data_IF_243694294076
#
_entry.id   IF_243694294076
#
_cell.length_a   1.000
_cell.length_b   1.000
_cell.length_c   1.000
_cell.angle_alpha   90.00
_cell.angle_beta   90.00
_cell.angle_gamma   90.00
#
_symmetry.space_group_name_H-M   'P 1'
#
loop_
_entity.id
_entity.type
_entity.pdbx_description
1 polymer ?
#
# COMPACT_ATOMS: atom_id res chain seq x y z
N UNK A 1 60.93 -68.03 14.05
CA UNK A 1 59.98 -67.98 13.43
C UNK A 1 58.92 -67.32 13.74
N UNK A 2 58.32 -66.07 13.20
CA UNK A 2 57.13 -65.49 13.66
C UNK A 2 57.00 -63.83 12.38
N UNK A 3 56.53 -64.32 11.38
CA UNK A 3 56.30 -63.42 10.59
C UNK A 3 55.45 -63.67 9.65
N UNK A 4 53.92 -64.48 10.02
CA UNK A 4 52.90 -64.63 8.75
C UNK A 4 52.10 -64.18 9.05
N UNK A 5 50.99 -63.73 10.60
CA UNK A 5 49.80 -64.31 10.86
C UNK A 5 49.14 -62.63 10.98
N UNK A 6 49.64 -61.21 10.86
CA UNK A 6 49.25 -60.11 10.70
C UNK A 6 48.88 -59.62 9.65
N UNK A 7 49.00 -60.22 8.00
CA UNK A 7 49.20 -59.11 6.90
C UNK A 7 48.07 -59.67 6.75
N UNK A 8 47.17 -60.99 6.59
CA UNK A 8 46.49 -61.72 6.06
C UNK A 8 45.09 -61.19 6.76
N UNK A 9 44.77 -61.18 7.94
CA UNK A 9 43.67 -60.83 8.57
C UNK A 9 43.63 -59.17 8.49
N UNK A 10 44.72 -58.45 8.05
CA UNK A 10 43.88 -56.81 7.65
C UNK A 10 43.42 -57.10 6.45
N UNK A 11 43.98 -57.73 4.96
CA UNK A 11 43.83 -57.59 3.87
C UNK A 11 42.07 -58.31 3.67
N UNK A 12 41.63 -59.31 4.75
CA UNK A 12 40.25 -59.34 4.53
C UNK A 12 39.21 -58.92 5.26
N UNK A 13 39.94 -57.99 6.35
CA UNK A 13 38.77 -56.84 7.25
C UNK A 13 38.44 -55.62 6.09
N UNK A 14 39.21 -54.77 5.07
CA UNK A 14 39.35 -54.47 4.41
C UNK A 14 38.56 -54.46 3.33
N UNK A 15 38.56 -55.55 2.87
CA UNK A 15 37.20 -55.46 1.49
C UNK A 15 36.14 -56.17 2.23
N UNK A 16 35.77 -56.19 3.36
CA UNK A 16 34.08 -56.52 4.13
C UNK A 16 33.74 -55.23 4.30
N UNK A 17 34.78 -54.17 4.54
CA UNK A 17 34.16 -52.79 4.91
C UNK A 17 33.83 -52.03 3.45
N UNK A 18 35.08 -52.50 2.43
CA UNK A 18 34.54 -51.55 1.35
C UNK A 18 33.39 -52.11 1.07
N UNK A 19 32.92 -53.00 0.97
CA UNK A 19 31.68 -53.83 0.49
C UNK A 19 30.24 -53.76 1.18
N UNK A 20 30.22 -52.58 2.14
CA UNK A 20 29.06 -52.66 2.64
C UNK A 20 28.51 -51.02 2.66
N UNK A 21 29.57 -50.45 2.03
CA UNK A 21 29.28 -48.94 1.58
C UNK A 21 27.97 -49.00 0.56
N UNK A 22 28.07 -49.83 -0.01
CA UNK A 22 27.15 -49.76 -1.47
C UNK A 22 25.61 -49.71 -0.96
N UNK A 23 25.32 -50.44 0.39
CA UNK A 23 23.94 -50.76 0.42
C UNK A 23 22.82 -49.78 1.22
N UNK A 24 23.29 -48.51 1.59
CA UNK A 24 22.32 -47.48 1.51
C UNK A 24 22.00 -47.11 0.35
N UNK A 25 20.57 -47.36 -0.17
CA UNK A 25 19.26 -46.88 -0.98
C UNK A 25 19.74 -45.12 -0.34
N UNK A 26 20.11 -44.20 -1.27
CA UNK A 26 19.85 -43.03 -1.04
C UNK A 26 18.77 -42.84 -1.35
N UNK A 27 17.83 -42.08 -0.69
CA UNK A 27 16.52 -41.52 -1.13
C UNK A 27 16.58 -41.14 -2.14
N UNK A 28 16.82 -40.76 -3.55
CA UNK A 28 16.98 -39.85 -4.24
C UNK A 28 14.88 -39.02 -4.09
N UNK A 29 14.79 -37.93 -3.34
CA UNK A 29 13.96 -37.56 -3.50
C UNK A 29 13.58 -37.01 -4.48
N UNK A 30 12.54 -37.10 -5.27
CA UNK A 30 12.24 -36.70 -7.00
C UNK A 30 12.11 -34.98 -6.61
N UNK A 31 13.01 -34.01 -6.63
CA UNK A 31 12.97 -32.87 -7.47
C UNK A 31 11.73 -32.47 -7.69
N UNK A 32 10.90 -31.84 -6.72
CA UNK A 32 9.04 -31.47 -7.79
C UNK A 32 9.68 -31.02 -9.12
N UNK A 33 8.30 -31.09 -9.85
CA UNK A 33 8.59 -30.59 -11.31
C UNK A 33 8.78 -29.13 -10.93
N UNK A 34 9.74 -28.57 -11.57
CA UNK A 34 9.77 -26.68 -11.98
C UNK A 34 8.80 -26.22 -12.46
N UNK A 35 8.05 -24.91 -11.64
CA UNK A 35 6.32 -24.72 -11.82
C UNK A 35 6.65 -22.88 -11.42
N UNK A 36 5.33 -21.98 -12.15
CA UNK A 36 5.04 -20.95 -11.71
C UNK A 36 4.35 -21.55 -10.33
N UNK A 37 4.65 -20.54 -8.72
CA UNK A 37 3.32 -20.43 -8.51
C UNK A 37 1.93 -19.68 -8.60
N UNK A 38 1.95 -19.62 -9.41
CA UNK A 38 0.68 -18.71 -10.18
C UNK A 38 0.55 -18.81 -11.46
N UNK A 39 -0.13 -19.17 -12.40
CA UNK A 39 0.09 -19.22 -13.91
C UNK A 39 -1.04 -18.04 -14.38
N UNK A 40 -2.44 -17.78 -13.65
CA UNK A 40 -2.66 -16.52 -13.42
C UNK A 40 -2.58 -15.38 -12.55
N UNK A 41 -2.49 -14.29 -12.41
CA UNK A 41 -2.55 -13.40 -11.48
C UNK A 41 -2.94 -12.24 -11.59
N UNK A 42 -3.90 -11.15 -10.95
CA UNK A 42 -4.46 -9.71 -11.00
C UNK A 42 -3.61 -9.00 -10.52
N UNK A 43 -3.70 -7.74 -10.87
CA UNK A 43 -2.77 -6.29 -10.18
C UNK A 43 -3.38 -5.27 -10.27
N UNK A 44 -3.45 -4.19 -9.89
CA UNK A 44 -4.36 -2.63 -10.41
C UNK A 44 -3.09 -2.18 -10.54
N UNK A 45 -3.07 -0.63 -12.06
CA UNK A 45 -2.72 -0.05 -12.11
C UNK A 45 -2.01 0.66 -11.12
N UNK A 46 -0.28 0.46 -10.87
CA UNK A 46 0.39 0.98 -9.95
C UNK A 46 0.53 0.26 -8.71
N UNK A 47 -0.21 -0.90 -8.59
CA UNK A 47 0.57 -1.69 -7.75
C UNK A 47 1.39 -3.03 -8.16
N UNK A 48 1.89 -3.49 -7.14
CA UNK A 48 2.44 -4.87 -7.85
C UNK A 48 2.80 -5.92 -7.02
N UNK A 49 2.61 -7.58 -7.46
CA UNK A 49 2.83 -8.77 -6.90
C UNK A 49 4.08 -9.40 -7.61
N UNK A 50 4.53 -10.45 -6.89
CA UNK A 50 5.31 -11.48 -6.89
C UNK A 50 5.08 -12.99 -7.49
N UNK A 51 5.78 -13.34 -8.18
CA UNK A 51 5.81 -14.61 -9.28
C UNK A 51 6.84 -15.36 -9.01
N UNK A 52 6.56 -16.51 -7.96
CA UNK A 52 7.81 -17.36 -8.37
C UNK A 52 7.83 -18.70 -8.94
N UNK A 53 8.91 -18.89 -8.93
CA UNK A 53 9.03 -20.29 -9.76
C UNK A 53 9.96 -21.12 -9.24
N UNK A 54 9.08 -22.26 -8.38
CA UNK A 54 9.15 -23.44 -7.45
C UNK A 54 9.81 -24.20 -8.37
N UNK A 55 11.19 -24.84 -7.13
CA UNK A 55 11.82 -26.22 -7.69
C UNK A 55 12.81 -25.56 -8.66
N UNK A 56 13.33 -24.84 -9.13
CA UNK A 56 14.00 -24.49 -10.27
C UNK A 56 15.43 -24.15 -9.59
N UNK A 57 16.95 -24.86 -9.92
CA UNK A 57 17.64 -24.45 -9.80
C UNK A 57 18.87 -23.90 -10.83
N UNK A 58 18.51 -23.39 -12.01
CA UNK A 58 18.89 -23.37 -13.40
C UNK A 58 18.97 -21.57 -13.62
N UNK A 59 19.51 -20.96 -14.08
CA UNK A 59 19.40 -19.66 -14.14
C UNK A 59 18.11 -19.39 -15.04
N UNK A 60 17.31 -18.14 -14.64
CA UNK A 60 15.99 -17.87 -15.60
C UNK A 60 16.17 -16.47 -16.43
N UNK A 61 15.93 -16.81 -17.17
CA UNK A 61 15.55 -15.50 -18.26
C UNK A 61 13.71 -14.86 -18.08
N UNK A 62 13.54 -14.05 -17.26
CA UNK A 62 12.26 -13.22 -17.09
C UNK A 62 12.20 -12.11 -18.20
N UNK A 63 10.91 -12.23 -18.93
CA UNK A 63 10.81 -11.15 -19.95
C UNK A 63 8.94 -11.21 -19.99
N UNK A 64 8.43 -10.09 -19.99
CA UNK A 64 7.12 -9.57 -20.04
C UNK A 64 6.86 -9.45 -21.47
N UNK A 65 5.60 -9.61 -22.31
CA UNK A 65 4.81 -9.36 -23.63
C UNK A 65 4.71 -7.97 -24.02
N UNK A 66 4.29 -7.36 -23.40
CA UNK A 66 4.11 -6.16 -23.40
C UNK A 66 4.56 -5.20 -22.42
N UNK A 67 4.05 -3.52 -22.12
CA UNK A 67 3.87 -2.42 -21.64
C UNK A 67 3.22 -2.31 -20.56
N UNK A 68 2.33 -3.32 -20.60
CA UNK A 68 1.36 -3.11 -19.45
C UNK A 68 1.32 -3.49 -18.15
N UNK A 69 2.79 -4.28 -18.15
CA UNK A 69 3.23 -4.86 -17.10
C UNK A 69 5.01 -4.31 -17.16
N UNK A 70 5.63 -4.07 -15.80
CA UNK A 70 7.11 -3.45 -15.66
C UNK A 70 7.53 -4.92 -14.91
N UNK A 71 8.67 -5.15 -14.92
CA UNK A 71 9.60 -5.49 -14.14
C UNK A 71 10.36 -4.91 -13.40
N UNK A 72 9.87 -4.93 -12.01
CA UNK A 72 10.62 -3.89 -10.76
C UNK A 72 11.52 -4.56 -10.18
N UNK A 73 11.99 -5.95 -9.76
CA UNK A 73 13.16 -6.54 -9.67
C UNK A 73 12.79 -8.05 -9.93
N UNK A 74 14.12 -8.63 -10.44
CA UNK A 74 14.21 -10.32 -10.51
C UNK A 74 15.31 -11.35 -9.84
N UNK A 75 15.39 -11.97 -9.82
CA UNK A 75 16.34 -13.40 -9.25
C UNK A 75 15.93 -14.59 -9.78
N UNK A 76 16.85 -15.31 -10.00
CA UNK A 76 16.79 -16.90 -10.22
C UNK A 76 15.09 -17.60 -9.44
N UNK A 77 15.01 -17.18 -8.33
CA UNK A 77 13.54 -17.91 -7.93
C UNK A 77 12.49 -16.71 -7.59
N UNK A 78 12.27 -15.98 -8.05
CA UNK A 78 10.96 -14.80 -7.77
C UNK A 78 11.27 -13.53 -8.90
N UNK A 79 10.06 -12.83 -9.74
CA UNK A 79 10.10 -11.19 -10.03
C UNK A 79 9.28 -10.91 -9.13
N UNK A 80 9.17 -9.80 -8.84
CA UNK A 80 8.69 -8.51 -8.86
C UNK A 80 7.84 -8.07 -10.04
N UNK A 81 6.94 -7.87 -10.53
CA UNK A 81 6.31 -6.95 -11.21
C UNK A 81 5.07 -6.00 -10.92
N UNK A 82 5.13 -4.78 -11.53
CA UNK A 82 4.02 -3.58 -11.40
C UNK A 82 3.30 -3.54 -12.38
N UNK A 83 1.87 -3.02 -12.44
CA UNK A 83 1.09 -2.82 -13.48
C UNK A 83 1.01 -1.50 -13.61
N UNK A 84 1.06 -1.45 -15.19
CA UNK A 84 1.52 0.64 -15.86
C UNK A 84 0.43 0.46 -16.59
N UNK A 85 -0.65 -0.26 -17.32
CA UNK A 85 -2.06 0.14 -18.39
C UNK A 85 -2.53 -1.08 -18.07
N UNK A 86 -4.04 -0.97 -18.48
CA UNK A 86 -4.78 -1.81 -18.33
C UNK A 86 -4.76 -2.90 -19.34
N UNK A 87 -5.14 -4.13 -19.21
CA UNK A 87 -4.58 -4.54 -20.49
C UNK A 87 -4.30 -6.27 -19.77
N UNK A 88 -4.28 -7.06 -20.60
CA UNK A 88 -3.63 -8.21 -20.33
C UNK A 88 -1.96 -8.05 -20.83
N UNK A 89 -0.84 -8.99 -20.23
CA UNK A 89 0.08 -9.33 -20.34
C UNK A 89 0.58 -10.65 -19.86
N UNK A 90 1.65 -10.87 -20.78
CA UNK A 90 2.11 -12.41 -20.01
C UNK A 90 3.84 -11.91 -19.86
N UNK A 91 3.86 -12.59 -17.92
CA UNK A 91 5.28 -12.95 -17.62
C UNK A 91 5.94 -14.10 -17.98
N UNK A 92 6.82 -14.43 -18.46
CA UNK A 92 6.93 -15.06 -19.21
C UNK A 92 8.64 -15.39 -17.94
N UNK A 93 9.08 -16.76 -17.92
CA UNK A 93 10.18 -17.49 -17.40
C UNK A 93 10.61 -18.59 -18.10
N UNK A 94 11.96 -18.56 -18.60
CA UNK A 94 12.69 -19.19 -19.79
C UNK A 94 13.39 -19.80 -19.31
N UNK A 95 13.63 -21.37 -19.05
CA UNK A 95 14.87 -21.87 -18.21
C UNK A 95 15.16 -22.98 -19.44
N UNK A 96 16.13 -22.74 -20.00
CA UNK A 96 16.44 -23.66 -21.19
C UNK A 96 15.72 -23.24 -22.55
N UNK A 97 15.01 -24.68 -22.92
CA UNK A 97 14.35 -24.04 -23.94
C UNK A 97 13.15 -24.36 -23.25
N UNK A 98 11.92 -24.59 -22.22
CA UNK A 98 11.26 -24.38 -21.42
C UNK A 98 10.61 -22.78 -21.43
N UNK A 99 9.99 -22.51 -21.47
CA UNK A 99 8.88 -21.28 -21.08
C UNK A 99 7.60 -21.55 -19.98
N UNK A 100 8.23 -21.28 -18.92
CA UNK A 100 6.81 -20.92 -17.88
C UNK A 100 5.69 -19.84 -18.33
N UNK A 101 4.41 -19.23 -18.37
CA UNK A 101 3.75 -18.26 -18.59
C UNK A 101 3.16 -17.87 -17.54
N UNK A 102 2.66 -16.67 -17.33
CA UNK A 102 1.72 -16.10 -16.04
C UNK A 102 0.88 -14.93 -17.12
N UNK A 103 -0.40 -15.58 -17.07
CA UNK A 103 -1.46 -14.13 -17.25
C UNK A 103 -1.52 -13.41 -16.68
N UNK A 104 -1.45 -12.07 -16.65
CA UNK A 104 -1.34 -11.38 -15.82
C UNK A 104 -2.17 -10.04 -16.51
N UNK A 105 -3.29 -9.74 -15.50
CA UNK A 105 -4.62 -8.98 -16.10
C UNK A 105 -4.30 -8.03 -15.13
N UNK A 106 -4.26 -6.99 -15.74
CA UNK A 106 -3.89 -5.31 -14.89
C UNK A 106 -5.27 -4.60 -15.33
N UNK A 107 -6.11 -4.46 -14.40
CA UNK A 107 -6.94 -3.71 -13.74
C UNK A 107 -6.83 -2.31 -13.79
N UNK A 108 -8.00 -1.69 -14.15
CA UNK A 108 -7.89 -0.14 -13.56
C UNK A 108 -7.71 -0.32 -12.10
N UNK A 109 -6.99 0.60 -11.38
CA UNK A 109 -7.45 1.31 -10.22
C UNK A 109 -8.07 1.92 -10.31
N UNK A 110 -9.74 0.85 -9.06
CA UNK A 110 -10.75 1.66 -9.16
C UNK A 110 -10.61 2.69 -8.27
N UNK A 111 -11.21 3.93 -9.02
CA UNK A 111 -10.71 5.74 -8.56
C UNK A 111 -11.72 5.62 -7.05
N UNK A 112 -12.44 4.69 -6.29
CA UNK A 112 -13.32 4.62 -5.52
C UNK A 112 -14.78 5.35 -6.06
N UNK A 113 -15.77 4.90 -5.31
CA UNK A 113 -16.98 5.04 -5.62
C UNK A 113 -17.51 6.55 -4.46
N UNK A 114 -16.82 6.80 -3.66
CA UNK A 114 -17.58 7.60 -2.65
C UNK A 114 -18.10 7.18 -1.51
N UNK A 115 -17.85 5.83 -1.63
CA UNK A 115 -18.44 4.82 -0.63
C UNK A 115 -17.68 4.77 0.91
N UNK A 116 -18.20 3.95 1.44
CA UNK A 116 -17.36 3.40 3.10
C UNK A 116 -16.33 2.47 2.54
N UNK A 117 -17.09 1.52 1.66
CA UNK A 117 -15.93 0.23 1.61
C UNK A 117 -14.89 1.01 0.08
N UNK A 118 -15.36 1.69 -0.57
CA UNK A 118 -14.23 2.33 -1.66
C UNK A 118 -13.91 3.45 -1.63
N UNK A 119 -13.95 4.21 -0.79
CA UNK A 119 -13.72 5.63 -0.90
C UNK A 119 -12.47 6.17 -1.82
N UNK A 120 -12.98 7.32 -2.00
CA UNK A 120 -12.10 7.90 -3.11
C UNK A 120 -10.77 8.73 -2.68
N UNK A 121 -9.85 8.69 -3.69
CA UNK A 121 -8.77 9.36 -2.99
C UNK A 121 -8.44 10.38 -2.58
N UNK A 122 -8.22 10.91 -1.59
CA UNK A 122 -8.19 12.42 -0.98
C UNK A 122 -7.14 13.04 -1.30
N UNK A 123 -6.26 12.33 -2.43
CA UNK A 123 -5.19 13.30 -3.25
C UNK A 123 -6.02 13.58 -4.51
N UNK A 124 -6.68 13.56 -4.87
CA UNK A 124 -7.52 13.91 -6.35
C UNK A 124 -8.75 14.70 -5.82
N UNK A 125 -8.71 16.02 -7.40
CA UNK A 125 -9.32 16.98 -6.42
C UNK A 125 -10.83 16.71 -6.51
N UNK A 126 -11.75 16.81 -5.60
CA UNK A 126 -13.21 16.68 -5.40
C UNK A 126 -13.78 18.21 -5.36
N UNK A 127 -15.05 18.26 -6.21
CA UNK A 127 -16.13 19.13 -5.94
C UNK A 127 -17.06 18.94 -5.41
N UNK A 128 -17.46 19.87 -4.02
CA UNK A 128 -18.56 19.34 -3.38
C UNK A 128 -19.51 20.50 -3.47
N UNK A 129 -20.34 20.20 -3.25
CA UNK A 129 -21.56 21.53 -2.48
C UNK A 129 -21.52 21.51 -0.93
N UNK A 130 -21.36 22.59 -0.32
CA UNK A 130 -20.96 23.15 1.22
C UNK A 130 -22.80 23.29 1.59
N UNK A 131 -23.21 22.77 3.03
CA UNK A 131 -24.44 22.71 3.36
C UNK A 131 -23.95 22.70 5.07
N UNK A 132 -25.40 23.92 5.43
CA UNK A 132 -25.20 23.45 7.15
C UNK A 132 -26.67 24.12 7.16
N UNK A 133 -26.93 25.47 8.21
CA UNK A 133 -28.07 25.81 8.20
C UNK A 133 -28.73 26.07 7.15
N UNK A 134 -28.35 26.21 5.86
CA UNK A 134 -28.44 26.19 4.33
C UNK A 134 -27.68 26.13 3.27
N UNK A 135 -27.64 26.28 2.28
CA UNK A 135 -27.10 25.96 1.09
C UNK A 135 -26.15 27.12 1.18
N UNK A 136 -24.96 27.05 1.39
CA UNK A 136 -23.76 27.95 1.11
C UNK A 136 -22.93 28.22 -0.26
N UNK A 137 -22.76 27.23 -1.30
CA UNK A 137 -21.97 27.36 -2.43
C UNK A 137 -21.39 26.09 -2.75
N UNK A 138 -20.20 26.11 -3.41
CA UNK A 138 -19.58 25.09 -4.14
C UNK A 138 -17.82 25.19 -3.77
N UNK A 139 -17.43 24.01 -3.25
CA UNK A 139 -15.61 24.28 -2.96
C UNK A 139 -14.93 23.24 -4.10
N UNK A 140 -14.19 23.13 -4.49
CA UNK A 140 -12.89 21.93 -5.02
C UNK A 140 -11.89 21.78 -3.49
N UNK A 141 -12.30 20.32 -2.78
CA UNK A 141 -11.04 19.87 -1.59
C UNK A 141 -10.02 19.70 -2.62
N UNK A 142 -8.83 19.29 -1.40
CA UNK A 142 -7.87 18.04 -2.11
C UNK A 142 -6.93 17.95 -0.80
N UNK A 143 -6.44 16.92 -0.45
CA UNK A 143 -5.52 16.92 0.30
C UNK A 143 -4.17 16.62 -0.42
N UNK A 144 -3.52 18.10 0.04
CA UNK A 144 -1.88 18.34 -0.54
C UNK A 144 -0.83 17.56 0.06
N UNK A 145 -0.70 17.48 1.25
CA UNK A 145 0.33 17.06 2.38
C UNK A 145 -0.53 16.09 3.17
N UNK A 146 0.20 14.91 3.68
CA UNK A 146 0.04 13.83 4.60
C UNK A 146 1.23 13.42 5.48
N UNK A 147 1.43 13.25 6.60
CA UNK A 147 2.22 12.49 6.92
C UNK A 147 2.17 12.03 8.72
N UNK A 148 2.45 11.16 8.59
CA UNK A 148 1.86 10.08 10.06
C UNK A 148 3.13 9.52 10.69
N UNK A 149 2.82 8.72 11.56
CA UNK A 149 4.15 8.38 12.21
C UNK A 149 5.77 9.20 12.70
N UNK A 150 6.37 8.29 12.43
CA UNK A 150 7.94 9.29 12.62
C UNK A 150 8.22 10.21 11.88
N UNK A 151 7.58 10.31 10.48
CA UNK A 151 7.51 11.69 9.74
C UNK A 151 6.79 12.77 10.35
N UNK A 152 5.65 12.78 10.88
CA UNK A 152 4.66 13.38 11.38
C UNK A 152 5.16 13.98 12.27
N UNK A 153 5.83 13.09 13.70
CA UNK A 153 6.36 13.55 15.15
C UNK A 153 7.60 14.66 14.48
N UNK A 154 8.63 14.31 13.79
CA UNK A 154 9.80 15.09 13.40
C UNK A 154 9.41 16.40 12.64
N UNK A 155 8.13 16.30 12.09
CA UNK A 155 8.05 17.88 11.53
C UNK A 155 6.89 18.67 12.44
N UNK A 156 6.53 17.85 13.23
CA UNK A 156 5.75 18.97 14.18
C UNK A 156 6.39 19.28 15.08
N UNK A 157 7.69 18.49 16.01
CA UNK A 157 8.26 19.10 16.84
C UNK A 157 9.43 20.24 15.89
N UNK A 158 9.79 19.99 14.93
CA UNK A 158 10.55 21.20 14.03
C UNK A 158 9.63 22.61 14.22
N UNK A 159 8.06 22.36 13.92
CA UNK A 159 6.81 23.72 14.44
C UNK A 159 6.78 23.81 15.55
N UNK A 160 7.58 23.37 17.14
CA UNK A 160 7.49 24.15 18.28
C UNK A 160 6.55 22.50 19.08
N UNK A 161 5.51 21.61 18.68
CA UNK A 161 5.40 20.72 19.34
C UNK A 161 6.17 20.37 20.07
N UNK A 162 5.63 19.50 21.43
CA UNK A 162 6.51 20.05 22.59
C UNK A 162 6.07 18.19 23.28
N UNK A 163 5.56 18.11 23.05
CA UNK A 163 4.73 17.06 23.83
C UNK A 163 4.41 15.51 23.08
N UNK A 164 5.41 14.41 23.38
CA UNK A 164 5.39 12.93 22.42
C UNK A 164 4.24 12.40 22.04
N UNK A 165 3.69 11.38 21.61
CA UNK A 165 2.66 10.78 21.47
C UNK A 165 2.44 9.41 21.99
N UNK A 166 3.83 9.26 22.98
CA UNK A 166 3.38 7.83 23.77
C UNK A 166 4.07 6.77 23.49
N UNK A 167 4.12 5.36 23.66
CA UNK A 167 4.34 4.21 23.01
C UNK A 167 3.25 3.65 21.70
N UNK A 168 2.07 3.96 21.88
CA UNK A 168 1.23 3.54 21.38
C UNK A 168 0.23 4.37 20.04
N UNK A 169 0.52 5.91 20.36
CA UNK A 169 -0.53 6.60 19.35
C UNK A 169 0.87 7.50 18.31
N UNK A 170 0.28 7.69 17.37
CA UNK A 170 1.23 8.21 16.68
C UNK A 170 0.86 9.47 16.26
N UNK A 171 1.08 10.67 15.67
CA UNK A 171 1.00 11.68 15.19
C UNK A 171 0.57 11.53 13.43
N UNK A 172 -0.69 12.27 13.09
CA UNK A 172 -0.78 12.44 11.90
C UNK A 172 -1.46 13.80 11.24
N UNK A 173 -0.38 14.78 10.58
CA UNK A 173 -0.96 15.56 9.54
C UNK A 173 -1.01 15.94 8.55
N UNK A 174 -2.31 16.61 8.12
CA UNK A 174 -2.85 16.64 7.09
C UNK A 174 -3.46 17.77 6.68
N UNK A 175 -3.02 18.34 5.45
CA UNK A 175 -3.16 19.76 4.77
C UNK A 175 -3.94 19.93 3.42
N UNK A 176 -4.99 20.38 3.51
CA UNK A 176 -5.79 20.58 2.67
C UNK A 176 -5.82 22.31 1.84
N UNK A 177 -6.18 22.00 0.63
CA UNK A 177 -6.25 23.22 -0.63
C UNK A 177 -7.54 22.85 -0.78
N UNK A 178 -8.56 24.21 -0.07
CA UNK A 178 -9.75 24.33 -0.84
C UNK A 178 -9.59 25.54 -1.26
N UNK A 179 -10.64 25.50 -2.43
CA UNK A 179 -10.76 26.61 -3.14
C UNK A 179 -11.98 26.55 -3.53
N UNK A 180 -12.89 27.99 -2.50
CA UNK A 180 -14.38 28.16 -2.76
C UNK A 180 -14.64 29.06 -3.78
N UNK A 181 -14.92 28.67 -4.85
CA UNK A 181 -15.18 29.36 -5.92
C UNK A 181 -16.60 29.51 -6.12
N UNK A 182 -17.73 28.95 -5.54
CA UNK A 182 -19.07 30.12 -5.66
C UNK A 182 -19.50 29.76 -3.97
N UNK A 183 -20.19 30.97 -3.74
CA UNK A 183 -20.61 31.38 -2.63
C UNK A 183 -21.16 32.91 -2.33
N UNK A 184 -21.70 33.05 -1.58
CA UNK A 184 -22.39 34.70 -1.13
C UNK A 184 -21.75 35.14 0.02
N UNK A 185 -20.84 34.34 0.76
CA UNK A 185 -20.18 34.87 2.43
C UNK A 185 -19.21 34.31 2.92
N UNK A 186 -18.97 34.90 3.68
CA UNK A 186 -17.63 34.04 4.05
C UNK A 186 -18.12 32.93 4.96
N UNK A 187 -17.10 31.75 5.17
CA UNK A 187 -17.59 30.96 5.34
C UNK A 187 -16.44 30.31 6.48
N UNK A 188 -16.53 29.55 7.43
CA UNK A 188 -15.24 27.93 8.39
C UNK A 188 -15.21 27.22 7.25
N UNK A 189 -13.87 27.22 7.27
CA UNK A 189 -13.37 25.76 6.40
C UNK A 189 -13.77 24.62 6.86
N UNK A 190 -14.38 24.52 8.04
CA UNK A 190 -14.95 22.84 9.01
C UNK A 190 -16.12 22.73 8.35
N UNK A 191 -16.94 23.59 7.46
CA UNK A 191 -17.95 23.24 6.44
C UNK A 191 -17.56 22.35 5.25
N UNK A 192 -16.81 22.54 5.04
CA UNK A 192 -16.29 21.70 3.84
C UNK A 192 -15.72 20.30 3.79
N UNK A 193 -15.68 19.88 5.07
CA UNK A 193 -14.87 18.48 5.51
C UNK A 193 -15.44 17.98 6.76
N UNK A 194 -16.38 16.96 6.94
CA UNK A 194 -17.32 16.69 7.95
C UNK A 194 -16.46 16.06 8.91
N UNK A 195 -16.56 14.84 8.52
CA UNK A 195 -15.84 14.20 9.77
C UNK A 195 -14.08 12.82 9.67
N UNK A 196 -13.30 12.72 9.97
CA UNK A 196 -12.35 12.20 10.18
C UNK A 196 -12.69 10.88 10.98
N UNK A 197 -12.18 10.01 10.59
CA UNK A 197 -12.42 8.36 10.86
C UNK A 197 -11.26 7.79 10.64
N UNK A 198 -10.76 6.72 11.57
CA UNK A 198 -9.47 5.78 11.27
C UNK A 198 -9.93 4.58 10.77
N UNK A 199 -9.17 3.91 10.36
CA UNK A 199 -8.89 2.83 9.04
C UNK A 199 -10.69 1.97 9.11
N UNK A 200 -10.58 1.82 7.80
CA UNK A 200 -11.78 1.26 7.29
C UNK A 200 -13.55 2.00 7.92
N UNK A 201 -12.99 3.54 7.92
CA UNK A 201 -14.37 4.60 8.30
C UNK A 201 -14.84 3.73 9.53
N UNK A 202 -14.32 3.37 10.32
CA UNK A 202 -15.00 2.48 11.25
C UNK A 202 -15.48 3.74 12.69
N UNK A 203 -14.44 3.88 13.28
CA UNK A 203 -14.13 4.79 14.50
C UNK A 203 -13.79 6.04 14.20
N UNK A 204 -14.59 7.23 14.80
CA UNK A 204 -14.47 8.58 14.49
C UNK A 204 -13.23 8.76 15.21
N UNK A 205 -12.47 9.80 14.70
CA UNK A 205 -10.93 10.38 15.32
C UNK A 205 -11.61 11.55 16.01
N UNK A 206 -11.86 11.74 17.34
CA UNK A 206 -12.18 12.66 18.12
C UNK A 206 -11.24 14.14 17.94
N UNK A 207 -11.50 15.34 17.77
CA UNK A 207 -10.97 16.53 17.41
C UNK A 207 -9.80 16.51 18.70
N UNK A 208 -9.00 17.11 18.62
CA UNK A 208 -7.91 17.10 19.49
C UNK A 208 -7.23 18.42 19.60
N UNK A 209 -7.13 19.45 19.94
CA UNK A 209 -6.28 20.51 19.64
C UNK A 209 -4.47 20.48 19.54
N UNK A 210 -3.64 20.42 18.75
CA UNK A 210 -2.63 19.87 18.79
C UNK A 210 -2.08 21.09 17.88
N UNK A 211 -1.31 21.98 18.73
CA UNK A 211 -0.77 23.26 18.10
C UNK A 211 0.42 23.00 17.00
N UNK A 212 0.45 23.56 15.86
CA UNK A 212 1.67 23.50 15.35
C UNK A 212 2.13 24.52 14.90
N UNK A 213 3.47 25.47 14.73
CA UNK A 213 3.92 26.78 14.48
C UNK A 213 4.28 26.84 12.73
N UNK A 214 4.02 26.23 11.61
CA UNK A 214 3.97 25.75 10.42
C UNK A 214 3.37 26.81 9.38
N UNK A 215 3.01 27.72 10.12
CA UNK A 215 2.72 29.25 9.12
C UNK A 215 1.04 28.80 8.54
N UNK A 216 0.22 27.49 8.81
CA UNK A 216 -0.72 27.55 8.17
C UNK A 216 -2.00 27.29 9.38
N UNK A 217 -3.49 27.87 9.09
CA UNK A 217 -4.08 27.39 10.25
C UNK A 217 -4.79 26.29 9.86
N UNK A 218 -5.44 26.56 11.43
CA UNK A 218 -5.95 25.14 11.71
C UNK A 218 -7.52 25.22 11.01
N UNK A 219 -7.45 24.07 10.68
CA UNK A 219 -8.61 23.71 10.07
C UNK A 219 -10.04 23.81 10.51
N UNK A 220 -10.37 24.50 11.81
CA UNK A 220 -11.22 24.74 12.21
C UNK A 220 -11.37 26.37 12.36
N UNK A 221 -10.20 27.02 12.52
CA UNK A 221 -10.29 28.74 12.28
C UNK A 221 -9.93 29.12 11.59
N UNK A 222 -10.10 28.39 9.91
CA UNK A 222 -9.81 28.66 8.59
C UNK A 222 -11.09 29.72 8.68
N UNK A 223 -11.19 30.74 7.80
CA UNK A 223 -12.04 31.03 6.86
C UNK A 223 -11.87 31.32 5.43
N UNK A 224 -13.20 31.19 4.84
CA UNK A 224 -12.84 31.37 3.43
C UNK A 224 -14.13 32.40 2.73
N UNK A 225 -13.59 33.23 1.83
CA UNK A 225 -14.53 34.02 1.05
C UNK A 225 -14.35 33.55 -0.13
N UNK A 226 -15.76 33.56 -0.71
CA UNK A 226 -15.91 33.31 -2.37
C UNK A 226 -15.04 33.90 -3.11
N UNK A 227 -14.54 32.67 -4.52
CA UNK A 227 -13.43 33.04 -5.20
C UNK A 227 -11.84 32.89 -4.81
N UNK A 228 -11.96 32.87 -3.41
CA UNK A 228 -10.43 32.84 -2.56
C UNK A 228 -10.00 31.01 -2.55
N UNK A 229 -9.05 30.77 -3.03
CA UNK A 229 -8.24 29.50 -1.88
C UNK A 229 -7.83 29.36 -1.07
N UNK A 230 -7.70 28.63 -0.06
CA UNK A 230 -7.10 28.67 1.19
C UNK A 230 -6.36 27.38 1.64
N UNK A 231 -5.53 27.58 2.29
CA UNK A 231 -4.86 26.29 2.92
C UNK A 231 -4.91 25.98 4.43
N UNK A 232 -5.60 24.75 4.88
CA UNK A 232 -5.76 24.46 6.57
C UNK A 232 -5.00 22.92 6.53
N UNK A 233 -5.03 22.98 7.86
CA UNK A 233 -4.17 21.90 8.35
C UNK A 233 -5.17 21.15 9.53
N UNK A 234 -4.78 20.07 9.56
CA UNK A 234 -5.51 19.23 10.82
C UNK A 234 -4.35 18.28 11.30
N UNK A 235 -4.31 17.81 12.36
CA UNK A 235 -3.81 17.09 13.36
C UNK A 235 -3.94 16.09 14.45
N UNK A 236 -3.68 15.00 14.17
CA UNK A 236 -4.59 13.89 15.09
C UNK A 236 -3.52 13.06 15.70
N UNK A 237 -4.01 12.41 17.26
CA UNK A 237 -3.33 11.61 17.90
C UNK A 237 -3.98 10.34 17.71
N UNK A 238 -3.59 9.64 16.95
CA UNK A 238 -4.53 8.30 16.74
C UNK A 238 -3.64 7.19 16.83
N UNK A 239 -3.67 5.68 17.28
CA UNK A 239 -3.60 4.47 17.47
C UNK A 239 -2.48 4.47 16.54
N UNK A 240 -1.32 3.83 16.06
CA UNK A 240 -0.59 3.66 15.27
C UNK A 240 -0.93 2.60 14.20
N UNK A 241 -2.32 1.33 14.80
CA UNK A 241 -2.22 0.30 14.28
C UNK A 241 -3.72 1.09 13.62
N UNK A 242 -4.47 2.34 13.45
CA UNK A 242 -5.96 2.91 12.95
C UNK A 242 -5.03 3.60 11.62
N UNK A 243 -4.55 3.27 11.28
CA UNK A 243 -4.33 3.99 10.13
C UNK A 243 -4.69 3.12 8.86
N UNK A 244 -5.05 3.67 7.29
CA UNK A 244 -4.80 5.25 7.56
C UNK A 244 -5.95 5.86 7.57
N UNK A 245 -5.74 6.98 7.77
CA UNK A 245 -6.79 7.97 7.80
C UNK A 245 -8.27 8.07 6.67
N UNK A 246 -9.36 7.93 7.53
CA UNK A 246 -10.20 8.28 5.98
C UNK A 246 -11.13 9.70 6.95
N UNK A 247 -11.75 10.12 5.63
CA UNK A 247 -12.72 11.34 5.78
C UNK A 247 -14.18 11.42 5.59
N UNK A 248 -15.04 11.92 5.64
CA UNK A 248 -16.07 11.73 4.64
C UNK A 248 -16.67 13.18 4.60
N UNK A 249 -17.13 13.79 3.75
CA UNK A 249 -17.78 15.09 3.37
C UNK A 249 -19.31 14.58 3.37
N UNK A 250 -20.44 15.66 4.12
CA UNK A 250 -21.43 15.26 3.73
C UNK A 250 -22.06 16.31 3.08
N UNK A 251 -23.69 15.72 2.40
CA UNK A 251 -23.93 16.09 1.47
C UNK A 251 -25.31 16.05 1.01
N UNK A 252 -25.96 16.13 0.46
CA UNK A 252 -27.78 16.44 -0.17
C UNK A 252 -27.56 15.87 -1.35
N UNK A 253 -28.64 15.06 -1.71
CA UNK A 253 -29.25 14.85 -3.27
C UNK A 253 -30.37 15.36 -3.63
N UNK A 254 -30.50 15.56 -4.90
CA UNK A 254 -31.90 16.21 -5.13
C UNK A 254 -33.15 16.29 -4.78
N UNK A 255 -33.32 15.58 -4.01
CA UNK A 255 -34.61 14.90 -2.89
C UNK A 255 -34.65 15.36 -1.88
N UNK A 256 -33.18 16.18 -1.12
CA UNK A 256 -32.53 16.71 0.02
C UNK A 256 -32.55 15.17 0.81
N UNK A 257 -32.26 14.32 0.57
CA UNK A 257 -31.73 13.20 1.53
C UNK A 257 -30.10 13.48 1.78
N UNK A 258 -30.15 13.18 2.84
CA UNK A 258 -28.69 13.24 3.43
C UNK A 258 -27.59 12.17 2.49
N UNK A 259 -26.38 12.27 1.98
CA UNK A 259 -25.69 11.73 1.70
C UNK A 259 -24.21 12.00 2.22
N UNK A 260 -23.40 10.59 2.30
CA UNK A 260 -22.14 10.89 2.04
C UNK A 260 -20.65 10.41 1.40
N UNK A 261 -19.52 11.39 1.15
CA UNK A 261 -18.76 10.68 0.43
C UNK A 261 -17.68 10.74 0.95
N UNK A 262 -16.91 9.44 0.37
CA UNK A 262 -15.81 8.91 2.04
C UNK A 262 -14.59 9.15 0.66
N UNK A 263 -13.77 9.27 1.83
CA UNK A 263 -11.82 9.57 1.21
C UNK A 263 -11.07 8.83 1.89
N UNK A 264 -10.28 8.58 1.09
CA UNK A 264 -9.13 7.60 2.15
C UNK A 264 -7.56 8.39 1.79
N UNK A 265 -6.65 8.51 3.30
CA UNK A 265 -5.46 9.01 2.39
C UNK A 265 -4.76 7.77 2.24
N UNK A 266 -4.70 7.11 1.95
CA UNK A 266 -3.65 5.50 1.45
C UNK A 266 -3.57 5.99 -0.21
N UNK A 267 -2.50 6.19 -0.27
CA UNK A 267 -1.69 6.17 -1.86
C UNK A 267 -1.69 4.98 -2.39
#
# INVERSE_FOLDING_TARGET
MEKQTKTKKLLTLAAIILSLLVLFPTSVNAAGKTKLNAIKKTVNVGDSCTVKLLNNKKKVKWSVSNKNIKIVSKSNKQVKIKGIKKGTSYLKAKVGSKTYKCKVTVKEKSKGNGTKKNPYSAYDTYTTDIFGARYYGQAKVKLIDYKDGKEALNYLKKNGLKKNPGKSKEYVYLKFKIDYFYGREEIPALLTIGRFYTSNSTKEIPWNEIKCNDGIKDFYTESMLPGNSVTCKIIFLINSKEKPVTYKIDGYDDDWNPTETWFTTKK
#
